data_IF_378665313779
#
_entry.id   IF_378665313779
#
_cell.length_a   1.000
_cell.length_b   1.000
_cell.length_c   1.000
_cell.angle_alpha   90.00
_cell.angle_beta   90.00
_cell.angle_gamma   90.00
#
_symmetry.space_group_name_H-M   'P 1'
#
loop_
_entity.id
_entity.type
_entity.pdbx_description
1 polymer ?
#
# COMPACT_ATOMS: atom_id res chain seq x y z
N UNK A 1 8.77 7.53 -9.61
CA UNK A 1 8.85 6.80 -10.44
C UNK A 1 8.47 5.28 -8.82
N UNK A 2 7.37 4.33 -9.23
CA UNK A 2 7.14 3.46 -8.23
C UNK A 2 7.71 2.34 -8.85
N UNK A 3 8.98 1.91 -7.70
CA UNK A 3 9.80 0.79 -7.84
C UNK A 3 8.70 -0.42 -6.66
N UNK A 4 8.16 -1.36 -7.73
CA UNK A 4 7.33 -2.48 -7.15
C UNK A 4 8.03 -3.23 -6.64
N UNK A 5 8.36 -3.88 -5.59
CA UNK A 5 8.32 -5.56 -4.98
C UNK A 5 7.54 -5.51 -3.75
N UNK A 6 7.25 -7.57 -3.99
CA UNK A 6 6.33 -7.88 -3.28
C UNK A 6 6.79 -8.99 -3.21
N UNK A 7 7.16 -9.41 -1.52
CA UNK A 7 7.73 -10.46 -1.23
C UNK A 7 6.78 -11.22 -0.91
N UNK A 8 6.83 -13.06 -1.57
CA UNK A 8 5.59 -14.00 -1.41
C UNK A 8 6.43 -15.24 -1.14
N UNK A 9 5.50 -16.01 0.00
CA UNK A 9 5.76 -17.32 0.10
C UNK A 9 4.48 -18.06 -0.37
N UNK A 10 4.87 -19.01 -1.13
CA UNK A 10 3.89 -19.61 -1.75
C UNK A 10 3.75 -21.09 -1.41
N UNK A 11 2.84 -21.74 -1.13
CA UNK A 11 2.41 -23.23 -0.87
C UNK A 11 1.73 -24.10 -1.87
N UNK A 12 1.99 -24.77 -2.61
CA UNK A 12 1.90 -26.00 -3.45
C UNK A 12 1.15 -26.90 -3.10
N UNK A 13 0.20 -27.28 -2.12
CA UNK A 13 -0.48 -28.37 -1.82
C UNK A 13 -1.60 -27.95 -1.58
N UNK A 14 -2.30 -28.66 -2.27
CA UNK A 14 -4.18 -28.71 -2.51
C UNK A 14 -4.78 -29.14 -1.02
N UNK A 15 -4.11 -29.48 0.18
CA UNK A 15 -4.99 -29.86 1.55
C UNK A 15 -4.10 -28.69 2.66
N UNK A 16 -5.42 -28.55 2.92
CA UNK A 16 -5.61 -27.18 4.48
C UNK A 16 -4.45 -27.73 5.47
N UNK A 17 -3.73 -28.26 4.95
CA UNK A 17 -2.62 -28.25 6.69
C UNK A 17 -1.58 -27.34 6.88
N UNK A 18 -1.54 -26.68 7.78
CA UNK A 18 -0.96 -25.69 8.03
C UNK A 18 0.97 -25.56 8.08
N UNK A 19 1.33 -26.28 7.27
CA UNK A 19 2.33 -26.60 7.32
C UNK A 19 3.43 -25.86 6.31
N UNK A 20 3.27 -24.15 6.53
CA UNK A 20 4.06 -23.48 5.57
C UNK A 20 5.38 -23.47 5.29
N UNK A 21 5.76 -24.61 4.92
CA UNK A 21 7.40 -24.61 3.85
C UNK A 21 7.11 -24.41 2.74
N UNK A 22 6.82 -23.18 1.75
CA UNK A 22 6.65 -23.75 0.22
C UNK A 22 8.29 -22.60 0.35
N UNK A 23 8.63 -23.07 -1.22
CA UNK A 23 9.50 -22.23 -1.78
C UNK A 23 9.44 -20.40 -1.56
N UNK A 24 10.49 -20.12 -1.22
CA UNK A 24 10.40 -18.58 -1.09
C UNK A 24 10.16 -18.03 -2.79
N UNK A 25 8.66 -17.09 -2.71
CA UNK A 25 8.53 -16.80 -4.30
C UNK A 25 8.68 -15.21 -4.57
N UNK A 26 9.46 -14.64 -5.09
CA UNK A 26 9.35 -13.26 -4.91
C UNK A 26 8.64 -13.22 -6.59
N UNK A 27 8.00 -11.81 -6.09
CA UNK A 27 7.18 -11.32 -7.17
C UNK A 27 8.11 -9.59 -7.52
N UNK A 28 9.23 -9.83 -7.22
CA UNK A 28 9.82 -8.36 -7.12
C UNK A 28 10.48 -7.89 -8.04
N UNK A 29 10.53 -8.64 -9.38
CA UNK A 29 11.13 -8.55 -10.87
C UNK A 29 10.89 -9.72 -12.17
N UNK A 30 11.84 -9.39 -12.97
CA UNK A 30 11.22 -10.41 -13.82
C UNK A 30 9.97 -10.52 -15.07
N UNK A 31 9.22 -9.25 -14.27
CA UNK A 31 8.05 -8.87 -14.84
C UNK A 31 7.99 -8.69 -16.77
N UNK A 32 7.08 -9.07 -17.69
CA UNK A 32 7.18 -8.32 -18.91
C UNK A 32 5.57 -7.53 -18.98
N UNK A 33 5.43 -6.84 -19.84
CA UNK A 33 3.93 -6.42 -20.06
C UNK A 33 3.60 -6.84 -21.16
N UNK A 34 1.94 -7.38 -20.24
CA UNK A 34 1.41 -8.73 -21.74
C UNK A 34 0.31 -7.62 -22.27
N UNK A 35 -0.08 -6.72 -21.99
CA UNK A 35 -1.14 -5.74 -22.29
C UNK A 35 -1.74 -4.73 -21.31
N UNK A 36 -2.06 -3.41 -21.93
CA UNK A 36 -2.64 -2.10 -21.42
C UNK A 36 -4.06 -2.12 -22.18
N UNK A 37 -4.50 -1.45 -21.20
CA UNK A 37 -6.16 -1.27 -20.82
C UNK A 37 -6.71 0.20 -20.59
N UNK A 38 -7.13 0.85 -20.95
CA UNK A 38 -7.66 2.30 -20.18
C UNK A 38 -9.03 2.25 -20.49
N UNK A 39 -9.73 2.72 -19.90
CA UNK A 39 -11.36 3.01 -19.41
C UNK A 39 -11.30 4.59 -19.26
N UNK A 40 -12.15 5.25 -19.43
CA UNK A 40 -12.95 7.10 -18.40
C UNK A 40 -14.11 6.47 -18.22
N UNK A 41 -14.23 6.59 -17.10
CA UNK A 41 -15.40 6.45 -16.25
C UNK A 41 -16.07 8.01 -15.92
N UNK A 42 -17.54 8.02 -16.03
CA UNK A 42 -18.05 9.23 -15.15
C UNK A 42 -19.44 8.98 -15.19
N UNK A 43 -19.86 8.65 -13.62
CA UNK A 43 -20.65 8.08 -13.02
C UNK A 43 -20.73 8.63 -12.03
N UNK A 44 -22.13 8.45 -11.36
CA UNK A 44 -22.69 9.02 -9.93
C UNK A 44 -23.66 7.77 -9.16
N UNK A 45 -23.14 7.64 -7.58
CA UNK A 45 -23.59 7.03 -6.58
C UNK A 45 -24.01 8.05 -5.29
N UNK A 46 -25.07 7.12 -5.13
CA UNK A 46 -25.11 7.75 -3.93
C UNK A 46 -25.41 7.04 -2.37
N UNK A 47 -24.28 7.20 -1.57
CA UNK A 47 -24.02 6.41 -0.20
C UNK A 47 -24.98 6.38 0.17
N UNK A 48 -25.13 5.20 1.18
CA UNK A 48 -25.77 4.50 2.59
C UNK A 48 -26.07 5.97 3.31
N UNK A 49 -24.88 6.48 3.63
CA UNK A 49 -25.25 7.62 4.95
C UNK A 49 -23.94 7.94 4.29
N UNK A 50 -23.71 9.41 5.06
CA UNK A 50 -22.21 10.36 4.78
C UNK A 50 -22.62 11.32 4.63
N UNK A 51 -21.65 12.70 4.83
CA UNK A 51 -22.26 13.60 4.23
C UNK A 51 -22.54 14.37 3.17
N UNK A 52 -22.34 13.38 2.04
CA UNK A 52 -22.56 13.53 0.57
C UNK A 52 -23.51 12.71 0.51
N UNK A 53 -24.91 13.72 -0.43
CA UNK A 53 -25.63 12.57 -0.79
C UNK A 53 -25.43 11.98 -2.20
N UNK A 54 -24.68 12.67 -3.18
CA UNK A 54 -24.29 12.21 -4.49
C UNK A 54 -22.63 12.32 -4.49
N UNK A 55 -22.44 10.90 -4.50
CA UNK A 55 -20.53 11.00 -4.98
C UNK A 55 -20.53 10.73 -6.50
N UNK A 56 -19.67 11.83 -6.70
CA UNK A 56 -19.22 11.83 -8.09
C UNK A 56 -18.31 10.92 -8.39
N UNK A 57 -18.12 9.72 -9.56
CA UNK A 57 -16.79 8.87 -9.91
C UNK A 57 -16.79 9.19 -11.11
N UNK A 58 -16.09 10.30 -11.30
CA UNK A 58 -15.13 10.74 -12.35
C UNK A 58 -13.34 10.08 -12.76
N UNK A 59 -12.60 9.03 -13.30
CA UNK A 59 -11.44 8.85 -13.68
C UNK A 59 -11.34 8.80 -14.57
N UNK A 60 -10.20 8.36 -14.88
CA UNK A 60 -9.73 7.19 -16.48
C UNK A 60 -8.84 6.29 -15.50
N UNK A 61 -8.83 5.39 -16.04
CA UNK A 61 -8.28 4.04 -15.48
C UNK A 61 -6.91 3.78 -16.82
N UNK A 62 -6.15 2.77 -15.88
CA UNK A 62 -5.17 1.97 -17.04
C UNK A 62 -5.09 0.96 -16.42
N UNK A 63 -5.41 -0.15 -16.92
CA UNK A 63 -4.63 -1.70 -16.47
C UNK A 63 -3.73 -2.04 -16.57
N UNK A 64 -2.35 -2.55 -16.19
CA UNK A 64 -1.08 -2.98 -16.40
C UNK A 64 -1.24 -4.27 -16.30
N UNK A 65 -1.02 -5.26 -17.24
CA UNK A 65 -1.26 -6.83 -17.15
C UNK A 65 0.06 -7.25 -17.77
N UNK A 66 0.76 -8.14 -16.51
CA UNK A 66 1.76 -8.00 -16.21
C UNK A 66 2.68 -9.67 -16.13
N UNK A 67 3.24 -10.28 -16.37
CA UNK A 67 3.69 -11.80 -16.68
C UNK A 67 5.24 -11.89 -16.03
N UNK A 68 5.56 -12.70 -15.16
CA UNK A 68 6.67 -13.22 -14.35
C UNK A 68 7.28 -14.53 -15.19
N UNK A 69 8.73 -14.08 -16.02
CA UNK A 69 8.79 -14.69 -17.15
C UNK A 69 9.35 -16.01 -17.08
N UNK A 70 9.90 -16.21 -15.95
CA UNK A 70 10.55 -17.50 -15.36
C UNK A 70 9.24 -18.25 -14.67
N UNK A 71 8.34 -17.80 -13.94
CA UNK A 71 7.43 -18.45 -13.39
C UNK A 71 5.98 -18.89 -14.24
N UNK A 72 6.09 -17.43 -15.20
CA UNK A 72 4.46 -17.88 -15.74
C UNK A 72 3.67 -16.87 -14.78
N UNK A 73 3.90 -16.18 -14.07
CA UNK A 73 2.94 -15.68 -12.72
C UNK A 73 2.93 -14.45 -13.03
N UNK A 74 0.99 -14.05 -13.46
CA UNK A 74 0.31 -13.06 -13.73
C UNK A 74 0.06 -12.22 -12.51
N UNK A 75 0.18 -10.96 -12.92
CA UNK A 75 0.20 -9.74 -11.81
C UNK A 75 -0.38 -8.66 -12.59
N UNK A 76 -1.49 -8.01 -12.45
CA UNK A 76 -1.68 -6.61 -12.49
C UNK A 76 -1.84 -5.41 -11.68
N UNK A 77 -1.13 -4.39 -12.51
CA UNK A 77 -1.47 -2.92 -11.40
C UNK A 77 -2.39 -2.12 -12.36
N UNK A 78 -3.65 -2.14 -11.25
CA UNK A 78 -4.67 -0.96 -12.30
C UNK A 78 -4.10 0.37 -11.05
N UNK A 79 -4.07 1.90 -11.79
CA UNK A 79 -4.03 3.11 -11.37
C UNK A 79 -5.65 3.68 -12.11
N UNK A 80 -6.06 4.57 -10.96
CA UNK A 80 -6.72 5.84 -11.26
C UNK A 80 -6.59 6.67 -10.93
N UNK A 81 -6.95 7.60 -11.84
CA UNK A 81 -6.65 9.24 -11.75
C UNK A 81 -7.89 9.55 -11.46
N UNK A 82 -8.05 10.74 -10.60
CA UNK A 82 -8.97 11.99 -10.33
C UNK A 82 -8.43 13.07 -10.65
N UNK A 83 -9.26 14.45 -10.43
CA UNK A 83 -8.92 15.79 -10.34
C UNK A 83 -8.24 16.20 -9.02
N UNK A 84 -8.53 15.25 -8.21
CA UNK A 84 -8.21 15.33 -6.67
C UNK A 84 -7.23 14.23 -6.07
N UNK A 85 -6.74 12.96 -7.39
CA UNK A 85 -5.76 11.91 -6.96
C UNK A 85 -5.55 11.15 -7.54
N UNK A 86 -4.73 9.86 -7.41
CA UNK A 86 -3.90 8.78 -7.96
C UNK A 86 -4.29 7.69 -7.03
N UNK A 87 -5.18 6.97 -7.45
CA UNK A 87 -5.62 5.75 -6.52
C UNK A 87 -4.45 4.46 -7.83
N UNK A 88 -4.02 3.61 -6.99
CA UNK A 88 -3.36 2.58 -7.44
C UNK A 88 -3.81 1.10 -6.40
N UNK A 89 -3.73 -0.09 -7.06
CA UNK A 89 -3.48 -1.43 -6.72
C UNK A 89 -2.96 -2.28 -7.27
N UNK A 90 -1.96 -3.59 -6.69
CA UNK A 90 -2.04 -4.92 -7.20
C UNK A 90 -3.61 -5.68 -7.12
N UNK A 91 -3.31 -6.62 -8.41
CA UNK A 91 -4.41 -7.21 -8.40
C UNK A 91 -3.73 -8.60 -8.97
N UNK A 92 -4.02 -9.68 -8.27
CA UNK A 92 -3.61 -11.52 -8.43
C UNK A 92 -4.54 -12.05 -9.27
N UNK A 93 -4.79 -12.07 -10.61
CA UNK A 93 -5.60 -12.89 -11.54
C UNK A 93 -5.65 -14.70 -11.33
N UNK A 94 -7.22 -14.87 -11.35
CA UNK A 94 -6.90 -16.47 -10.96
C UNK A 94 -6.11 -17.28 -11.51
N UNK A 95 -5.18 -18.01 -11.23
CA UNK A 95 -4.31 -19.02 -11.92
C UNK A 95 -4.03 -19.83 -11.23
N UNK A 96 -3.20 -21.10 -12.08
CA UNK A 96 -2.84 -22.25 -11.57
C UNK A 96 -1.71 -22.63 -10.67
N UNK A 97 -0.60 -21.34 -10.62
CA UNK A 97 0.80 -21.23 -10.45
C UNK A 97 0.94 -20.16 -8.85
N UNK A 98 -0.27 -19.47 -8.86
CA UNK A 98 0.04 -18.66 -7.53
C UNK A 98 -1.83 -18.33 -7.25
N UNK A 99 -2.34 -19.67 -6.29
CA UNK A 99 -3.75 -19.71 -6.00
C UNK A 99 -4.06 -19.22 -4.47
N UNK A 100 -2.77 -19.81 -3.49
CA UNK A 100 -2.71 -19.88 -2.39
C UNK A 100 -1.27 -19.25 -1.85
N UNK A 101 -1.32 -17.95 -1.07
CA UNK A 101 0.13 -17.45 -0.87
C UNK A 101 0.06 -16.56 0.38
N UNK A 102 1.06 -15.92 1.38
CA UNK A 102 1.31 -15.09 2.20
C UNK A 102 2.31 -13.98 1.71
N UNK A 103 1.78 -12.80 1.87
CA UNK A 103 2.35 -11.55 1.89
C UNK A 103 3.38 -11.94 2.78
N UNK A 104 5.00 -11.60 2.53
CA UNK A 104 5.85 -11.54 3.64
C UNK A 104 5.96 -10.18 3.58
N UNK A 105 6.16 -9.37 2.77
CA UNK A 105 6.30 -7.97 2.72
C UNK A 105 6.33 -7.25 1.26
N UNK A 106 5.75 -5.76 1.11
CA UNK A 106 5.56 -5.16 0.14
C UNK A 106 6.28 -3.65 -0.02
N UNK A 107 7.28 -3.84 -1.20
CA UNK A 107 7.82 -2.63 -1.67
C UNK A 107 7.62 -1.77 -2.51
N UNK A 108 6.47 -1.39 -2.37
CA UNK A 108 5.79 0.07 -2.91
C UNK A 108 6.70 1.09 -2.47
N UNK A 109 7.20 1.47 -3.12
CA UNK A 109 8.36 3.07 -2.79
C UNK A 109 7.61 4.02 -4.06
N UNK A 110 7.65 5.37 -2.82
CA UNK A 110 7.07 6.73 -2.95
C UNK A 110 8.41 7.65 -3.04
N UNK A 111 8.75 7.69 -4.46
CA UNK A 111 9.59 8.71 -4.28
C UNK A 111 9.58 10.27 -4.30
N UNK A 112 10.03 11.00 -3.39
CA UNK A 112 9.78 12.60 -3.28
C UNK A 112 10.70 13.63 -4.46
N UNK A 113 9.77 14.56 -4.88
CA UNK A 113 10.72 15.39 -5.70
C UNK A 113 11.80 16.79 -4.61
N UNK A 114 11.37 16.24 -3.08
CA UNK A 114 12.47 17.36 -2.38
C UNK A 114 12.33 17.06 -1.14
N UNK A 115 12.96 18.01 -0.23
CA UNK A 115 12.59 17.64 1.15
C UNK A 115 11.44 18.59 1.31
N UNK A 116 10.10 18.13 1.31
CA UNK A 116 8.79 18.79 1.79
C UNK A 116 8.76 18.70 2.93
N UNK A 117 8.05 19.63 3.48
CA UNK A 117 7.33 20.41 4.78
C UNK A 117 6.33 19.08 5.29
N UNK A 118 6.72 18.02 6.27
CA UNK A 118 5.58 17.38 6.64
C UNK A 118 4.77 16.97 7.65
N UNK A 119 3.73 17.03 7.78
CA UNK A 119 2.92 16.85 8.94
C UNK A 119 2.66 15.34 9.56
N UNK A 120 3.12 14.85 9.94
CA UNK A 120 2.87 13.27 11.06
C UNK A 120 3.24 13.00 12.50
N UNK A 121 2.86 12.26 12.39
CA UNK A 121 3.27 11.34 13.73
C UNK A 121 4.27 9.51 13.78
N UNK A 122 4.80 9.40 14.33
CA UNK A 122 5.76 8.24 14.95
C UNK A 122 4.98 6.95 13.76
N UNK A 123 5.52 6.09 13.37
CA UNK A 123 5.16 4.76 12.81
C UNK A 123 5.33 4.12 14.39
N UNK A 124 4.15 3.52 14.60
CA UNK A 124 3.50 2.70 15.63
C UNK A 124 2.63 1.50 15.27
N UNK A 125 2.81 0.61 15.65
CA UNK A 125 2.29 -0.73 15.54
C UNK A 125 0.76 -0.71 16.86
N UNK A 126 1.17 -0.45 17.37
CA UNK A 126 0.06 -0.16 18.67
C UNK A 126 -0.92 1.30 19.07
N UNK A 127 -0.30 2.42 18.45
CA UNK A 127 -0.99 3.15 18.46
C UNK A 127 -1.38 4.57 17.87
N UNK A 128 -1.66 5.22 17.43
CA UNK A 128 -2.04 6.28 16.94
C UNK A 128 -2.32 7.79 18.10
N UNK A 129 -2.06 7.67 19.07
CA UNK A 129 -2.14 8.70 19.52
C UNK A 129 -0.73 9.67 20.20
N UNK A 130 -0.04 9.95 18.98
CA UNK A 130 0.76 10.86 19.21
C UNK A 130 0.23 12.30 19.01
N UNK A 131 0.99 13.30 19.61
CA UNK A 131 1.16 14.89 18.94
C UNK A 131 1.71 14.71 17.26
N UNK A 132 1.05 15.48 16.39
CA UNK A 132 1.18 15.76 15.52
C UNK A 132 2.57 16.56 15.35
N UNK A 133 3.56 16.29 14.58
CA UNK A 133 4.69 17.10 14.52
C UNK A 133 4.47 18.00 13.02
N UNK A 134 5.79 19.17 12.66
CA UNK A 134 5.67 19.53 11.77
C UNK A 134 7.19 19.73 11.30
N UNK A 135 7.84 18.77 10.40
CA UNK A 135 8.95 19.31 10.00
C UNK A 135 9.41 18.62 8.55
N UNK A 136 10.80 19.35 8.15
CA UNK A 136 10.91 19.03 6.63
C UNK A 136 11.10 16.57 7.19
N UNK A 137 11.39 16.25 6.09
CA UNK A 137 11.56 14.75 5.90
C UNK A 137 12.57 14.56 6.12
N UNK A 138 13.85 15.52 5.95
CA UNK A 138 15.17 15.01 6.51
C UNK A 138 15.09 15.23 8.16
N UNK A 139 14.71 15.74 8.59
CA UNK A 139 14.24 16.03 10.56
C UNK A 139 13.74 15.39 10.96
N UNK A 140 12.66 14.23 10.31
CA UNK A 140 11.83 13.16 10.70
C UNK A 140 12.47 12.46 11.99
N UNK A 141 13.96 11.76 11.66
CA UNK A 141 14.52 11.25 12.63
C UNK A 141 15.12 11.88 14.15
N UNK A 142 15.27 13.10 13.56
CA UNK A 142 15.56 14.09 14.96
C UNK A 142 14.45 13.87 16.07
N UNK A 143 13.47 14.41 15.30
CA UNK A 143 12.17 14.64 15.96
C UNK A 143 11.91 13.68 16.39
N UNK A 144 11.70 12.43 15.85
CA UNK A 144 11.33 11.56 16.71
C UNK A 144 11.37 10.78 17.40
N UNK A 145 13.14 11.79 18.32
CA UNK A 145 13.69 11.19 19.70
C UNK A 145 12.77 11.94 20.77
N UNK A 146 12.04 12.87 20.31
CA UNK A 146 11.26 13.60 21.14
C UNK A 146 10.12 12.57 21.77
N UNK A 147 9.45 11.52 21.28
CA UNK A 147 8.04 11.28 21.22
C UNK A 147 8.28 9.78 22.59
N UNK A 148 9.74 9.77 22.61
CA UNK A 148 10.71 8.64 23.67
C UNK A 148 9.26 8.06 24.69
N UNK A 149 8.26 8.88 25.05
CA UNK A 149 7.89 8.81 26.12
C UNK A 149 6.31 9.32 26.24
N UNK A 150 5.23 9.74 25.54
CA UNK A 150 4.35 9.98 25.13
C UNK A 150 3.28 9.18 25.39
N UNK A 151 3.44 7.70 25.24
CA UNK A 151 2.96 6.83 25.05
C UNK A 151 2.89 5.61 26.08
N UNK A 152 1.72 4.83 26.66
CA UNK A 152 2.07 3.68 27.80
C UNK A 152 2.36 2.78 26.74
N UNK A 153 1.63 2.25 25.27
CA UNK A 153 1.70 1.19 24.53
C UNK A 153 2.31 1.84 23.31
N UNK A 154 3.64 1.82 23.29
CA UNK A 154 4.81 2.22 22.26
C UNK A 154 5.30 1.07 21.79
N UNK A 155 4.94 1.00 20.11
CA UNK A 155 5.56 -0.08 19.38
C UNK A 155 6.21 0.56 18.19
N UNK A 156 6.97 1.11 17.91
CA UNK A 156 7.88 1.86 17.11
C UNK A 156 8.40 0.83 16.64
N UNK A 157 8.61 0.85 15.41
CA UNK A 157 9.33 -0.18 14.23
C UNK A 157 10.25 0.62 13.76
N UNK A 158 10.72 2.40 13.90
CA UNK A 158 11.85 2.55 13.23
C UNK A 158 12.09 4.31 13.74
N UNK A 159 13.31 4.96 13.98
CA UNK A 159 12.93 6.21 13.92
C UNK A 159 12.79 7.44 12.95
N UNK A 160 13.00 6.57 11.45
CA UNK A 160 12.16 6.91 9.92
C UNK A 160 10.93 6.55 9.71
N UNK A 161 10.53 5.84 10.93
CA UNK A 161 8.75 5.12 10.60
C UNK A 161 7.46 6.23 10.65
N UNK A 162 6.77 6.98 9.81
CA UNK A 162 5.70 7.97 10.16
C UNK A 162 4.61 6.67 9.91
N UNK A 163 3.07 7.27 10.34
CA UNK A 163 1.61 7.11 10.35
C UNK A 163 1.45 7.38 8.99
N UNK A 164 0.13 6.27 8.13
CA UNK A 164 -0.47 7.18 7.11
C UNK A 164 -1.38 7.50 7.61
N UNK A 165 -2.19 8.44 7.71
CA UNK A 165 -2.45 9.38 6.55
C UNK A 165 -1.07 10.16 6.39
N UNK A 166 -0.01 10.75 5.61
CA UNK A 166 0.96 11.40 5.75
C UNK A 166 0.88 12.54 4.82
N UNK A 167 0.72 13.61 5.07
CA UNK A 167 0.67 14.88 4.51
C UNK A 167 1.49 15.81 4.45
N UNK A 168 2.08 15.92 3.18
CA UNK A 168 3.14 16.88 2.73
C UNK A 168 2.95 17.97 1.90
N UNK A 169 3.71 19.29 2.35
CA UNK A 169 3.47 20.65 1.41
C UNK A 169 4.84 20.41 0.69
N UNK A 170 4.76 20.72 -0.52
CA UNK A 170 5.66 21.52 -1.26
C UNK A 170 6.38 22.94 -1.43
N UNK A 171 7.69 22.95 -1.56
CA UNK A 171 7.52 24.28 -1.82
C UNK A 171 6.98 25.24 -2.78
N UNK A 172 6.28 24.74 -4.00
CA UNK A 172 5.61 25.11 -5.25
C UNK A 172 4.27 25.26 -4.36
N UNK A 173 3.92 24.89 -2.91
CA UNK A 173 2.82 24.98 -2.21
C UNK A 173 1.70 24.04 -2.66
N UNK A 174 1.97 22.97 -3.32
CA UNK A 174 0.86 21.52 -3.49
C UNK A 174 0.68 20.85 -2.10
N UNK A 175 0.06 20.31 -2.12
CA UNK A 175 -0.20 19.42 -0.94
C UNK A 175 -0.49 17.72 -1.62
N UNK A 176 0.75 16.92 -0.77
CA UNK A 176 0.14 15.83 -1.41
C UNK A 176 0.04 14.73 0.10
N UNK A 177 -1.14 13.95 -0.22
CA UNK A 177 -1.17 13.11 1.18
C UNK A 177 -1.02 11.67 0.60
N UNK A 178 -0.19 10.90 1.55
CA UNK A 178 -0.03 9.22 0.78
C UNK A 178 -1.03 8.60 1.92
N UNK A 179 -1.89 7.71 1.81
CA UNK A 179 -2.71 7.32 2.21
C UNK A 179 -3.97 5.78 1.21
N UNK A 180 -3.89 4.77 2.81
CA UNK A 180 -4.52 3.53 1.99
C UNK A 180 -5.93 4.04 1.86
N UNK A 181 -6.51 3.83 0.79
CA UNK A 181 -7.99 4.04 0.36
C UNK A 181 -9.09 3.35 0.83
N UNK A 182 -8.52 1.72 0.97
CA UNK A 182 -9.16 0.94 1.48
C UNK A 182 -8.38 -0.46 2.14
N UNK A 183 -8.50 -0.91 3.33
CA UNK A 183 -8.49 -1.49 4.57
C UNK A 183 -9.09 -2.56 4.21
N UNK A 184 -8.75 -3.49 3.75
CA UNK A 184 -10.15 -4.78 3.73
C UNK A 184 -8.90 -6.00 3.35
N UNK A 185 -9.26 -7.15 4.79
CA UNK A 185 -8.46 -8.20 4.43
C UNK A 185 -6.46 -7.83 4.06
N UNK A 186 -5.79 -6.80 4.61
CA UNK A 186 -4.83 -6.81 4.21
C UNK A 186 -4.03 -5.64 5.50
N UNK A 187 -2.93 -5.71 5.57
CA UNK A 187 -2.16 -5.18 6.68
C UNK A 187 -2.05 -3.82 6.44
N UNK A 188 -2.33 -3.12 8.05
CA UNK A 188 -2.22 -1.06 7.64
C UNK A 188 -0.44 -0.99 7.34
N UNK A 189 -1.09 -0.03 6.12
CA UNK A 189 0.34 0.35 6.24
C UNK A 189 0.86 1.53 6.48
N UNK A 190 1.96 1.75 6.92
CA UNK A 190 2.91 2.65 7.55
C UNK A 190 4.14 2.77 6.62
N UNK A 191 4.67 3.86 6.70
CA UNK A 191 5.78 4.33 5.86
C UNK A 191 6.98 4.43 6.60
N UNK A 192 8.47 4.06 5.95
CA UNK A 192 9.80 4.28 6.23
C UNK A 192 10.43 4.93 5.26
N UNK A 193 10.40 6.41 5.97
CA UNK A 193 11.53 7.22 4.98
C UNK A 193 12.95 6.92 4.98
N UNK A 194 13.60 6.89 3.65
CA UNK A 194 15.13 6.66 3.31
C UNK A 194 15.45 7.77 2.90
N UNK A 195 16.73 8.69 3.66
CA UNK A 195 16.95 10.04 3.32
C UNK A 195 17.99 10.32 2.09
N UNK A 196 18.33 8.95 2.38
CA UNK A 196 19.17 8.74 1.01
C UNK A 196 18.70 8.59 -0.55
N UNK A 197 17.97 8.16 -0.70
CA UNK A 197 16.94 7.92 -1.55
C UNK A 197 16.09 9.28 -1.86
N UNK A 198 15.44 9.94 -0.38
CA UNK A 198 14.34 10.88 -0.76
C UNK A 198 13.13 10.24 -1.30
N UNK A 199 12.65 9.09 -0.72
CA UNK A 199 11.60 8.12 -0.54
C UNK A 199 10.91 7.80 0.53
N UNK A 200 9.47 6.95 0.53
CA UNK A 200 9.14 6.56 1.28
C UNK A 200 8.85 4.91 0.88
N UNK A 201 9.17 4.06 1.49
CA UNK A 201 8.71 2.40 1.79
C UNK A 201 7.87 2.26 1.99
N UNK A 202 6.82 1.54 1.71
CA UNK A 202 5.41 0.79 2.34
C UNK A 202 6.60 0.01 3.61
N UNK A 203 5.80 -0.18 4.47
CA UNK A 203 6.15 -0.70 6.19
C UNK A 203 4.81 -1.49 6.43
N UNK A 204 4.29 -2.39 6.02
CA UNK A 204 3.27 -3.23 6.94
C UNK A 204 3.40 -3.58 7.70
N UNK A 205 1.70 -3.64 8.84
CA UNK A 205 1.79 -3.80 10.04
C UNK A 205 1.83 -5.70 9.87
N UNK A 206 3.23 -6.61 10.76
CA UNK A 206 3.00 -7.87 10.52
C UNK A 206 1.76 -8.23 11.48
N UNK A 207 1.50 -9.67 11.38
CA UNK A 207 0.87 -10.53 12.53
C UNK A 207 1.91 -11.27 13.21
N UNK A 208 1.20 -11.62 14.64
CA UNK A 208 2.17 -12.67 15.15
C UNK A 208 3.14 -13.37 14.68
N UNK A 209 3.52 -14.07 13.46
CA UNK A 209 4.17 -14.78 12.93
C UNK A 209 5.21 -14.01 11.75
N UNK A 210 4.55 -12.88 11.81
CA UNK A 210 5.35 -11.98 10.89
C UNK A 210 4.73 -11.83 9.24
N UNK A 211 3.76 -12.22 8.96
CA UNK A 211 3.11 -12.00 7.64
C UNK A 211 2.14 -10.48 7.92
N UNK A 212 2.26 -10.55 6.66
CA UNK A 212 1.25 -9.34 6.51
C UNK A 212 0.25 -9.23 5.62
N UNK A 213 0.20 -10.87 4.70
CA UNK A 213 -1.52 -11.12 4.65
C UNK A 213 -1.11 -12.71 4.11
N UNK A 214 -2.87 -12.85 3.87
CA UNK A 214 -3.14 -14.18 3.70
C UNK A 214 -3.89 -14.32 2.74
N UNK A 215 -3.24 -14.67 1.31
CA UNK A 215 -3.82 -14.47 -0.05
C UNK A 215 -4.93 -15.91 -0.61
N UNK A 216 -6.24 -15.96 -0.85
CA UNK A 216 -6.74 -16.70 -1.82
C UNK A 216 -7.62 -16.06 -3.19
N UNK A 217 -6.50 -16.62 -3.93
CA UNK A 217 -7.41 -15.73 -5.39
C UNK A 217 -8.42 -16.38 -5.62
N UNK A 218 -8.75 -17.83 -5.24
CA UNK A 218 -10.50 -18.35 -5.53
C UNK A 218 -10.89 -17.86 -4.74
N UNK A 219 -10.87 -16.95 -4.09
CA UNK A 219 -11.88 -16.12 -2.69
C UNK A 219 -11.86 -14.84 -2.85
N UNK A 220 -10.80 -14.26 -3.67
CA UNK A 220 -10.42 -12.72 -3.36
C UNK A 220 -10.88 -12.37 -4.71
N UNK A 221 -12.23 -11.72 -4.55
CA UNK A 221 -12.22 -10.18 -4.96
C UNK A 221 -11.09 -9.37 -4.82
N UNK A 222 -10.26 -8.71 -5.66
CA UNK A 222 -9.66 -7.57 -5.71
C UNK A 222 -9.88 -7.10 -4.50
N UNK A 223 -8.78 -6.11 -4.04
CA UNK A 223 -9.16 -5.00 -2.51
C UNK A 223 -10.73 -4.05 -3.24
N UNK A 224 -11.69 -4.24 -2.81
CA UNK A 224 -12.62 -3.21 -3.72
C UNK A 224 -12.49 -1.89 -3.12
N UNK A 225 -11.81 -0.94 -4.23
CA UNK A 225 -11.68 0.24 -3.99
C UNK A 225 -13.66 0.75 -2.99
N UNK A 226 -13.01 1.59 -1.81
CA UNK A 226 -14.48 1.87 -1.17
C UNK A 226 -15.65 2.28 -2.26
N UNK A 227 -15.62 2.49 -2.95
CA UNK A 227 -16.67 2.50 -4.09
C UNK A 227 -17.02 1.57 -5.64
N UNK A 228 -15.95 0.54 -4.82
CA UNK A 228 -16.49 -0.87 -5.53
C UNK A 228 -17.58 -2.06 -4.30
N UNK A 229 -17.48 -1.75 -3.36
CA UNK A 229 -18.87 -2.14 -2.54
C UNK A 229 -20.02 -1.19 -2.30
N UNK A 230 -20.82 -0.50 -3.67
CA UNK A 230 -22.04 -0.80 -3.85
C UNK A 230 -22.89 -1.32 -4.74
N UNK A 231 -22.70 -2.41 -4.72
CA UNK A 231 -23.36 -3.82 -5.19
C UNK A 231 -24.32 -4.57 -4.35
#
# INVERSE_FOLDING_TARGET
IINNEIDITTNNNNDVDVDLIGDEVNLLNGFSLISLSRISKNETWKPVWGEESLIRNNYNELLVKLEQGFSGRLMNVRFRVFDSGLGFRYEFPTQKNLSTFIIKDEKTEFAMTGDHMAFWIPGDYDTQEYNYLESKLSEIKEKAIDFKEQNVSMKRFSDWGVQTALMMKTSAGIYINLHEAALIEYSAMHLEFDLSKMSFESHLTPDAFGNMAYINVCLLYTSPSPRDISR
#
